data_IF_953372783995
#
_entry.id   IF_953372783995
#
_cell.length_a   1.000
_cell.length_b   1.000
_cell.length_c   1.000
_cell.angle_alpha   90.00
_cell.angle_beta   90.00
_cell.angle_gamma   90.00
#
_symmetry.space_group_name_H-M   'P 1'
#
loop_
_entity.id
_entity.type
_entity.pdbx_description
1 polymer ?
#
# COMPACT_ATOMS: atom_id res chain seq x y z
N UNK A 1 44.92 -13.44 -21.84
CA UNK A 1 46.12 -12.45 -21.34
C UNK A 1 44.39 -11.04 -21.85
N UNK A 2 44.14 -10.41 -20.71
CA UNK A 2 44.22 -9.32 -20.16
C UNK A 2 44.75 -8.19 -20.91
N UNK A 3 44.31 -6.85 -20.85
CA UNK A 3 43.71 -6.30 -19.91
C UNK A 3 43.69 -5.06 -19.99
N UNK A 4 41.98 -4.11 -19.33
CA UNK A 4 41.98 -3.08 -20.17
C UNK A 4 41.08 -2.63 -18.96
N UNK A 5 41.48 -2.42 -17.70
CA UNK A 5 40.48 -2.05 -16.61
C UNK A 5 40.91 -0.29 -16.04
N UNK A 6 39.64 0.48 -15.95
CA UNK A 6 39.96 0.96 -14.84
C UNK A 6 39.25 2.52 -15.53
N UNK A 7 38.56 3.80 -15.40
CA UNK A 7 37.61 3.67 -13.90
C UNK A 7 37.09 5.01 -13.80
N UNK A 8 36.04 4.94 -13.24
CA UNK A 8 35.63 6.51 -12.73
C UNK A 8 34.00 6.88 -13.41
N UNK A 9 32.61 7.13 -12.89
CA UNK A 9 32.67 7.80 -11.37
C UNK A 9 30.72 7.28 -11.13
N UNK A 10 30.76 7.03 -10.02
CA UNK A 10 30.00 7.44 -8.98
C UNK A 10 28.56 6.56 -9.65
N UNK A 11 27.65 5.81 -8.29
CA UNK A 11 26.43 5.34 -7.91
C UNK A 11 25.73 4.53 -8.37
N UNK A 12 25.67 3.35 -7.68
CA UNK A 12 24.32 2.24 -8.06
C UNK A 12 22.98 2.80 -7.64
N UNK A 13 22.77 3.37 -8.61
CA UNK A 13 21.39 3.97 -8.61
C UNK A 13 20.21 2.93 -8.26
N UNK A 14 19.67 3.38 -6.51
CA UNK A 14 18.64 2.65 -6.62
C UNK A 14 17.28 3.22 -7.05
N UNK A 15 17.22 2.32 -8.10
CA UNK A 15 16.71 2.67 -9.15
C UNK A 15 14.94 2.44 -8.40
N UNK A 16 14.51 1.38 -7.71
CA UNK A 16 13.37 1.45 -6.79
C UNK A 16 12.90 2.14 -6.08
N UNK A 17 14.19 3.22 -5.36
CA UNK A 17 13.27 4.67 -4.88
C UNK A 17 12.41 5.30 -5.08
N UNK A 18 11.46 6.24 -4.83
CA UNK A 18 10.95 6.79 -5.38
C UNK A 18 11.35 8.57 -4.87
N UNK A 19 10.84 9.54 -5.65
CA UNK A 19 11.69 10.78 -5.36
C UNK A 19 10.36 11.54 -4.17
N UNK A 20 11.10 12.43 -3.84
CA UNK A 20 10.70 12.89 -2.29
C UNK A 20 9.01 13.55 -2.89
N UNK A 21 9.09 14.49 -3.61
CA UNK A 21 7.83 15.06 -3.77
C UNK A 21 7.01 14.41 -4.48
N UNK A 22 7.18 12.84 -5.09
CA UNK A 22 6.41 11.95 -5.84
C UNK A 22 5.40 10.84 -4.59
N UNK A 23 6.24 11.09 -3.44
CA UNK A 23 5.89 10.14 -2.01
C UNK A 23 5.28 11.34 -1.58
N UNK A 24 5.12 12.25 -1.50
CA UNK A 24 4.48 13.49 -1.04
C UNK A 24 3.08 14.14 -1.46
N UNK A 25 2.99 13.54 -2.96
CA UNK A 25 1.77 13.74 -3.48
C UNK A 25 0.96 12.76 -3.89
N UNK A 26 1.58 11.45 -3.32
CA UNK A 26 0.79 10.81 -3.67
C UNK A 26 0.53 9.37 -2.16
N UNK A 27 1.31 9.35 -1.57
CA UNK A 27 1.05 9.02 0.16
C UNK A 27 0.84 9.83 1.02
N UNK A 28 0.38 10.88 0.81
CA UNK A 28 -0.25 11.94 1.75
C UNK A 28 -1.62 12.18 1.97
N UNK A 29 -2.08 11.66 3.16
CA UNK A 29 -3.99 11.32 3.06
C UNK A 29 -4.49 12.27 2.76
N UNK A 30 -3.80 13.54 2.98
CA UNK A 30 -5.00 15.23 2.88
C UNK A 30 -4.75 15.27 0.84
N UNK A 31 -3.41 14.26 0.61
CA UNK A 31 -3.48 14.64 -1.42
C UNK A 31 -4.33 13.54 -1.88
N UNK A 32 -4.89 14.23 -3.11
CA UNK A 32 -5.59 13.00 -4.20
C UNK A 32 -4.51 12.36 -4.27
N UNK A 33 -3.52 11.27 -4.78
CA UNK A 33 -2.33 10.64 -5.98
C UNK A 33 -3.28 11.14 -6.96
N UNK A 34 -2.47 11.45 -7.77
CA UNK A 34 -1.90 11.71 -9.40
C UNK A 34 -1.67 10.13 -9.98
N UNK A 35 -1.09 9.56 -9.08
CA UNK A 35 -0.22 8.16 -9.80
C UNK A 35 -0.71 7.06 -8.22
N UNK A 36 -0.97 5.86 -8.68
CA UNK A 36 -0.80 4.87 -7.74
C UNK A 36 0.47 4.22 -7.74
N UNK A 37 1.50 4.15 -6.94
CA UNK A 37 2.60 4.13 -6.27
C UNK A 37 2.43 2.85 -5.68
N UNK A 38 2.90 1.31 -5.71
CA UNK A 38 3.28 0.24 -4.77
C UNK A 38 4.36 0.33 -4.57
N UNK A 39 5.12 0.37 -3.41
CA UNK A 39 6.45 0.36 -2.28
C UNK A 39 5.95 -1.07 -2.19
N UNK A 40 7.43 -2.13 -2.30
CA UNK A 40 6.56 -3.67 -1.51
C UNK A 40 8.28 -4.00 -1.07
N UNK A 41 8.36 -4.93 -0.24
CA UNK A 41 8.99 -5.89 0.54
C UNK A 41 9.18 -7.30 0.42
N UNK A 42 10.09 -7.65 0.47
CA UNK A 42 10.01 -9.22 0.26
C UNK A 42 10.85 -9.70 1.19
N UNK A 43 10.30 -10.64 2.15
CA UNK A 43 11.48 -11.54 2.97
C UNK A 43 11.35 -12.90 2.52
N UNK A 44 12.26 -13.70 2.44
CA UNK A 44 12.47 -15.00 2.89
C UNK A 44 12.84 -15.56 3.56
N UNK A 45 11.80 -16.43 4.42
CA UNK A 45 12.36 -17.53 5.50
C UNK A 45 12.55 -16.73 6.40
N UNK A 46 13.47 -17.58 7.25
CA UNK A 46 13.89 -16.66 8.55
C UNK A 46 15.42 -15.95 7.90
N UNK A 47 15.74 -15.68 6.69
CA UNK A 47 16.21 -14.35 6.18
C UNK A 47 16.64 -12.96 6.44
N UNK A 48 17.36 -12.21 7.37
CA UNK A 48 17.67 -10.92 7.52
C UNK A 48 17.80 -10.17 5.97
N UNK A 49 17.72 -10.56 4.85
CA UNK A 49 17.81 -9.83 3.45
C UNK A 49 16.18 -9.53 3.14
N UNK A 50 16.31 -8.35 2.69
CA UNK A 50 14.81 -7.78 2.16
C UNK A 50 15.05 -7.28 1.07
N UNK A 51 14.39 -7.63 0.15
CA UNK A 51 14.14 -7.39 -0.82
C UNK A 51 13.10 -6.16 -1.25
N UNK A 52 13.50 -4.65 -2.00
CA UNK A 52 12.77 -3.85 -2.04
C UNK A 52 12.45 -3.67 -3.80
N UNK A 53 11.55 -3.01 -4.09
CA UNK A 53 11.24 -2.92 -5.34
C UNK A 53 9.57 -1.67 -4.97
N UNK A 54 9.60 -1.18 -6.59
CA UNK A 54 8.41 -0.83 -6.49
C UNK A 54 7.95 -0.77 -7.66
N UNK A 55 6.39 -0.97 -7.98
CA UNK A 55 5.34 -0.41 -8.71
C UNK A 55 4.79 0.54 -9.41
N UNK A 56 4.24 1.11 -9.95
CA UNK A 56 3.15 2.19 -10.34
C UNK A 56 2.20 1.80 -11.58
N UNK A 57 1.27 2.42 -11.41
CA UNK A 57 -0.22 2.10 -12.09
C UNK A 57 0.32 2.78 -13.86
N UNK A 58 0.05 2.43 -14.54
CA UNK A 58 0.28 2.74 -16.03
C UNK A 58 -1.18 3.48 -16.46
N UNK A 59 -1.76 4.03 -17.61
CA UNK A 59 -2.77 4.00 -18.39
C UNK A 59 -4.11 3.07 -18.13
N UNK A 60 -3.44 2.23 -18.50
CA UNK A 60 -4.01 0.67 -18.84
C UNK A 60 -4.49 -0.37 -17.73
N UNK A 61 -3.46 0.02 -16.54
CA UNK A 61 -3.18 -1.45 -15.68
C UNK A 61 -2.88 -0.32 -14.44
N UNK A 62 -3.87 -1.24 -13.70
CA UNK A 62 -3.34 -0.90 -11.72
C UNK A 62 -2.21 -1.24 -11.67
N UNK A 63 -1.59 -0.86 -10.41
CA UNK A 63 -0.22 -0.43 -9.81
C UNK A 63 -0.39 -2.29 -9.06
N UNK A 64 -1.24 -2.81 -9.00
CA UNK A 64 -1.41 -3.92 -8.16
C UNK A 64 -1.26 -4.87 -9.14
N UNK A 65 -1.70 -5.09 -10.23
CA UNK A 65 -1.69 -5.99 -11.70
C UNK A 65 -0.25 -6.18 -12.26
N UNK A 66 -0.10 -4.36 -11.85
CA UNK A 66 1.54 -4.87 -12.56
C UNK A 66 2.32 -5.18 -12.04
N UNK A 67 2.43 -5.46 -10.65
CA UNK A 67 3.32 -5.97 -9.85
C UNK A 67 3.27 -7.55 -9.49
N UNK A 68 2.16 -7.96 -9.45
CA UNK A 68 1.60 -9.57 -10.12
C UNK A 68 2.50 -9.85 -11.03
N UNK A 69 2.14 -9.18 -12.27
CA UNK A 69 2.42 -9.75 -13.94
C UNK A 69 3.57 -9.76 -13.87
N UNK A 70 4.14 -8.47 -13.69
CA UNK A 70 5.56 -8.14 -14.39
C UNK A 70 6.18 -8.08 -13.05
N UNK A 71 6.44 -7.49 -12.24
CA UNK A 71 7.67 -7.95 -10.81
C UNK A 71 7.57 -9.70 -10.45
N UNK A 72 6.05 -9.95 -10.04
CA UNK A 72 6.27 -11.40 -9.57
C UNK A 72 5.89 -12.22 -10.46
N UNK A 73 5.23 -12.38 -11.16
CA UNK A 73 5.63 -13.19 -11.98
C UNK A 73 7.68 -13.69 -12.61
N UNK A 74 8.08 -12.49 -12.92
CA UNK A 74 9.72 -13.24 -12.45
C UNK A 74 10.07 -13.46 -11.65
N UNK A 75 9.50 -13.53 -10.45
CA UNK A 75 10.27 -13.96 -9.37
C UNK A 75 9.47 -15.14 -8.95
N UNK A 76 10.48 -16.45 -9.15
CA UNK A 76 10.34 -17.99 -9.24
C UNK A 76 10.45 -18.03 -7.48
N UNK A 77 9.12 -18.16 -7.22
CA UNK A 77 8.45 -18.77 -5.71
C UNK A 77 8.78 -20.13 -5.44
N UNK A 78 9.73 -20.38 -5.80
CA UNK A 78 10.78 -21.50 -5.37
C UNK A 78 9.78 -22.40 -4.39
N UNK A 79 9.52 -23.39 -4.24
CA UNK A 79 9.34 -24.24 -3.34
C UNK A 79 10.61 -24.76 -2.12
N UNK A 80 10.48 -24.56 -0.40
CA UNK A 80 9.32 -24.31 0.01
C UNK A 80 9.56 -23.31 1.04
N UNK A 81 9.86 -22.60 0.62
CA UNK A 81 10.57 -21.47 1.66
C UNK A 81 9.83 -19.92 1.96
N UNK A 82 9.11 -20.22 3.18
CA UNK A 82 7.53 -19.23 3.34
C UNK A 82 8.73 -17.40 2.90
N UNK A 83 7.51 -16.57 2.10
CA UNK A 83 8.03 -15.65 1.64
C UNK A 83 6.90 -14.53 2.12
N UNK A 84 7.43 -13.56 2.84
CA UNK A 84 6.47 -12.38 3.56
C UNK A 84 6.88 -11.32 2.43
N UNK A 85 5.35 -11.17 2.01
CA UNK A 85 5.36 -9.66 1.44
C UNK A 85 4.89 -8.84 1.72
N UNK A 86 4.89 -7.43 2.13
CA UNK A 86 4.16 -5.87 2.24
C UNK A 86 4.31 -5.16 1.54
N UNK A 87 3.27 -4.82 0.84
CA UNK A 87 2.64 -4.05 0.35
C UNK A 87 2.77 -2.42 0.97
N UNK A 88 3.07 -1.75 0.74
CA UNK A 88 2.35 -0.15 0.79
C UNK A 88 2.14 0.61 -0.57
N UNK A 89 0.61 1.12 -0.24
CA UNK A 89 -0.28 1.31 -1.29
C UNK A 89 0.01 3.07 -1.18
N UNK A 90 -0.49 4.04 -1.90
CA UNK A 90 -1.37 5.20 -1.75
C UNK A 90 -2.56 4.96 -1.58
N UNK A 91 -3.54 3.84 -2.41
CA UNK A 91 -4.80 3.91 -2.37
C UNK A 91 -5.28 2.13 -1.93
N UNK A 92 -5.89 1.97 -1.15
CA UNK A 92 -6.49 0.57 -1.34
C UNK A 92 -6.79 0.27 -2.38
N UNK A 93 -6.10 -0.87 -2.59
CA UNK A 93 -6.66 -2.20 -3.97
C UNK A 93 -8.20 -1.62 -4.21
N UNK A 94 -8.79 -2.07 -5.72
CA UNK A 94 -10.19 -1.97 -5.96
C UNK A 94 -10.54 -3.17 -6.11
N UNK A 95 -11.94 -3.73 -6.09
CA UNK A 95 -12.27 -5.01 -5.88
C UNK A 95 -11.75 -5.84 -7.27
N UNK A 96 -11.67 -5.04 -8.65
CA UNK A 96 -11.29 -6.12 -9.18
C UNK A 96 -9.47 -6.67 -8.40
N UNK A 97 -8.72 -5.50 -7.98
CA UNK A 97 -7.54 -5.70 -7.87
C UNK A 97 -7.49 -7.03 -6.70
N UNK A 98 -8.50 -6.84 -5.98
CA UNK A 98 -8.50 -7.67 -5.07
C UNK A 98 -8.74 -9.17 -4.99
N UNK A 99 -9.50 -9.17 -6.40
CA UNK A 99 -9.65 -10.69 -6.66
C UNK A 99 -8.58 -11.01 -7.64
N UNK A 100 -7.45 -9.87 -8.33
CA UNK A 100 -6.47 -10.96 -8.59
C UNK A 100 -5.49 -11.02 -7.69
N UNK A 101 -4.83 -10.48 -6.59
CA UNK A 101 -4.05 -10.73 -5.12
C UNK A 101 -4.81 -11.87 -5.00
N UNK A 102 -5.89 -12.33 -4.71
CA UNK A 102 -6.18 -13.68 -4.13
C UNK A 102 -6.15 -14.64 -5.11
N UNK A 103 -6.58 -14.84 -6.35
CA UNK A 103 -5.95 -15.57 -7.37
C UNK A 103 -4.17 -15.70 -7.37
N UNK A 104 -3.50 -14.64 -7.28
CA UNK A 104 -1.86 -14.81 -6.94
C UNK A 104 -1.97 -16.02 -5.66
N UNK A 105 -2.47 -15.61 -4.74
CA UNK A 105 -2.07 -16.14 -3.31
C UNK A 105 -2.49 -17.46 -3.58
N UNK A 106 -3.56 -17.96 -4.10
CA UNK A 106 -4.33 -19.82 -4.48
C UNK A 106 -3.61 -19.98 -5.15
N UNK A 107 -2.71 -19.55 -5.61
CA UNK A 107 -1.35 -20.12 -6.33
C UNK A 107 -0.43 -20.57 -5.93
N UNK A 108 -0.17 -19.40 -5.21
CA UNK A 108 0.97 -19.35 -4.00
C UNK A 108 0.92 -19.35 -2.25
N UNK A 109 0.75 -21.11 -2.37
CA UNK A 109 0.35 -20.96 -0.93
C UNK A 109 1.27 -20.80 0.22
N UNK A 110 2.79 -20.45 0.16
CA UNK A 110 3.67 -20.38 0.94
C UNK A 110 3.65 -18.35 1.10
N UNK A 111 3.03 -17.83 0.15
CA UNK A 111 3.08 -16.42 0.49
C UNK A 111 2.29 -15.83 1.27
N UNK A 112 2.42 -15.21 2.27
CA UNK A 112 1.83 -14.49 3.10
C UNK A 112 2.21 -12.89 2.82
N UNK A 113 0.53 -12.04 2.63
CA UNK A 113 0.96 -10.73 2.14
C UNK A 113 -0.08 -10.12 3.37
N UNK A 114 0.52 -8.57 3.58
CA UNK A 114 0.42 -7.48 3.84
C UNK A 114 0.69 -6.57 3.34
N UNK A 115 -0.91 -5.47 3.39
CA UNK A 115 -1.47 -4.82 2.35
C UNK A 115 -1.45 -3.30 3.67
N UNK A 116 -0.62 -2.48 3.40
CA UNK A 116 -0.81 -0.71 3.92
C UNK A 116 -1.00 0.22 3.11
N UNK A 117 -2.32 0.49 3.20
CA UNK A 117 -2.70 1.28 2.11
C UNK A 117 -2.72 3.11 3.28
N UNK A 118 -2.56 3.97 2.15
CA UNK A 118 -2.07 5.42 2.85
C UNK A 118 -3.65 6.04 2.53
N UNK A 119 -4.28 5.43 1.83
CA UNK A 119 -6.04 6.14 1.50
C UNK A 119 -6.95 5.08 0.93
N UNK A 120 -8.14 5.16 1.57
CA UNK A 120 -8.96 4.02 0.56
C UNK A 120 -9.80 4.48 -0.29
N UNK A 121 -9.68 3.84 -1.56
CA UNK A 121 -10.10 4.05 -2.93
C UNK A 121 -11.37 3.76 -2.93
N UNK A 122 -12.51 4.74 -3.24
CA UNK A 122 -13.84 4.96 -3.52
C UNK A 122 -14.39 3.99 -2.26
N UNK A 123 -14.29 4.22 -1.41
CA UNK A 123 -14.59 3.28 -0.31
C UNK A 123 -15.68 3.06 0.36
N UNK A 124 -16.79 4.06 -0.59
CA UNK A 124 -18.41 4.10 -0.68
C UNK A 124 -18.82 3.08 -1.45
N UNK A 125 -17.74 2.67 -2.88
CA UNK A 125 -18.42 1.43 -3.72
C UNK A 125 -18.16 -0.05 -3.18
N UNK A 126 -19.10 -0.57 -2.83
CA UNK A 126 -19.23 -2.16 -2.58
C UNK A 126 -18.98 -2.66 -2.84
N UNK A 127 -18.46 -2.54 -4.14
CA UNK A 127 -17.63 -3.68 -4.63
C UNK A 127 -16.05 -3.95 -4.48
N UNK A 128 -15.66 -1.88 -3.93
CA UNK A 128 -14.67 -2.37 -3.19
C UNK A 128 -14.56 -2.55 -2.04
N UNK A 129 -15.51 -2.51 -1.51
CA UNK A 129 -15.44 -2.82 0.36
C UNK A 129 -15.73 -4.38 0.19
N UNK A 130 -16.23 -5.17 -0.81
CA UNK A 130 -16.33 -6.47 -0.85
C UNK A 130 -15.23 -7.28 -0.96
N UNK A 131 -14.27 -6.66 -1.95
CA UNK A 131 -13.12 -7.29 -2.04
C UNK A 131 -12.16 -6.89 -1.21
N UNK A 132 -11.99 -5.75 -0.20
CA UNK A 132 -11.21 -5.54 0.99
C UNK A 132 -11.86 -6.88 2.44
N UNK A 133 -13.01 -6.79 2.37
CA UNK A 133 -13.42 -8.25 3.05
C UNK A 133 -12.93 -9.18 2.97
N UNK A 134 -13.18 -9.86 1.25
CA UNK A 134 -12.65 -10.78 0.72
C UNK A 134 -11.23 -11.62 0.99
N UNK A 135 -10.19 -9.95 1.21
CA UNK A 135 -8.62 -10.31 1.15
C UNK A 135 -8.74 -10.85 2.69
N UNK A 136 -9.28 -10.03 3.59
CA UNK A 136 -9.00 -9.96 5.08
C UNK A 136 -9.64 -11.55 5.24
N UNK A 137 -10.79 -12.33 5.13
CA UNK A 137 -11.37 -13.00 4.90
C UNK A 137 -9.97 -14.75 4.88
N UNK A 138 -9.56 -13.89 3.79
CA UNK A 138 -8.66 -15.11 3.40
C UNK A 138 -7.17 -15.29 3.50
N UNK A 139 -7.36 -14.42 4.75
CA UNK A 139 -6.39 -14.05 5.86
C UNK A 139 -4.87 -13.37 5.07
N UNK A 140 -5.45 -12.11 4.29
CA UNK A 140 -4.37 -11.21 4.11
C UNK A 140 -4.90 -9.85 4.87
N UNK A 141 -3.65 -9.10 5.48
CA UNK A 141 -3.92 -8.47 6.56
C UNK A 141 -3.68 -6.77 6.16
N UNK A 142 -5.20 -6.57 5.62
CA UNK A 142 -5.12 -4.95 5.73
C UNK A 142 -5.33 -4.07 6.23
N UNK A 143 -4.22 -2.66 6.35
CA UNK A 143 -4.54 -2.09 7.28
C UNK A 143 -4.20 -0.43 6.56
N UNK A 144 -4.29 0.77 7.50
CA UNK A 144 -4.39 1.31 6.75
C UNK A 144 -2.72 2.11 7.53
N UNK A 145 -1.74 2.87 6.61
CA UNK A 145 -1.03 3.08 7.41
C UNK A 145 -0.80 4.32 8.31
N UNK A 146 0.00 3.68 9.48
CA UNK A 146 0.23 4.58 10.57
C UNK A 146 1.64 5.59 10.34
N UNK A 147 1.41 6.29 11.43
CA UNK A 147 2.93 7.37 11.22
C UNK A 147 4.14 6.66 11.30
N UNK A 148 4.25 5.12 11.99
CA UNK A 148 5.51 4.85 11.87
C UNK A 148 5.41 3.78 10.18
N UNK A 149 4.41 3.70 9.95
CA UNK A 149 4.85 3.48 8.69
C UNK A 149 5.20 4.67 7.38
N UNK A 150 4.64 5.69 7.56
CA UNK A 150 5.12 6.40 7.20
C UNK A 150 6.49 7.08 6.88
N UNK A 151 6.80 7.28 8.21
CA UNK A 151 8.62 7.40 8.58
C UNK A 151 9.47 6.28 8.04
N UNK A 152 8.46 4.94 7.97
CA UNK A 152 9.19 3.73 7.63
C UNK A 152 9.45 3.86 5.94
N UNK A 153 8.62 4.07 5.31
CA UNK A 153 8.68 4.29 3.96
C UNK A 153 9.49 5.37 3.20
N UNK A 154 9.19 6.51 3.71
CA UNK A 154 10.14 7.89 3.64
C UNK A 154 11.87 7.48 4.14
N UNK A 155 12.22 7.01 5.27
CA UNK A 155 13.78 6.23 5.20
C UNK A 155 13.85 5.23 4.21
N UNK A 156 13.06 4.60 3.75
CA UNK A 156 13.68 3.40 2.78
C UNK A 156 13.53 3.59 1.79
N UNK A 157 12.11 4.03 1.13
CA UNK A 157 12.03 4.35 -0.07
C UNK A 157 11.96 5.60 -0.87
N UNK A 158 12.10 6.27 -0.12
CA UNK A 158 12.75 7.77 -0.83
C UNK A 158 14.35 8.25 -1.06
N UNK A 159 13.89 9.15 -1.87
CA UNK A 159 15.31 9.48 -2.57
C UNK A 159 15.83 10.71 -1.54
N UNK A 160 16.62 11.11 -1.10
CA UNK A 160 16.84 12.08 -0.11
C UNK A 160 17.78 12.71 -1.10
N UNK A 161 17.86 14.26 -0.87
CA UNK A 161 18.15 14.76 -1.75
C UNK A 161 19.25 15.14 -1.22
N UNK A 162 19.28 15.59 0.41
CA UNK A 162 20.20 16.00 1.18
C UNK A 162 20.10 15.44 2.69
N UNK A 163 21.27 14.95 3.39
CA UNK A 163 21.81 14.64 4.39
C UNK A 163 20.64 15.37 5.43
N UNK A 164 20.05 15.38 6.07
CA UNK A 164 19.59 16.25 7.92
C UNK A 164 17.38 16.44 7.19
N UNK A 165 17.08 16.04 6.35
CA UNK A 165 15.71 16.23 5.96
C UNK A 165 14.82 15.11 6.71
N UNK A 166 14.20 16.38 7.87
CA UNK A 166 13.32 16.47 8.64
C UNK A 166 12.19 15.76 7.91
N UNK A 167 11.47 14.45 8.05
CA UNK A 167 10.26 14.12 8.14
C UNK A 167 9.27 15.31 8.17
N UNK A 168 8.79 15.71 7.34
CA UNK A 168 7.74 16.81 7.29
C UNK A 168 6.11 16.15 7.64
N UNK A 169 5.61 15.93 8.53
CA UNK A 169 3.98 15.22 8.52
C UNK A 169 3.16 16.76 8.97
N UNK A 170 2.31 17.12 8.54
CA UNK A 170 1.50 17.89 8.31
C UNK A 170 0.63 17.25 10.27
N UNK A 171 0.60 18.93 10.84
CA UNK A 171 -0.30 18.64 11.90
C UNK A 171 -1.52 17.81 11.53
N UNK A 172 -2.02 17.97 10.95
CA UNK A 172 -3.55 16.99 10.24
C UNK A 172 -3.26 15.64 10.08
N UNK A 173 -2.23 15.29 9.78
CA UNK A 173 -1.97 14.34 9.26
C UNK A 173 -2.62 12.81 10.31
N UNK A 174 -2.68 12.82 11.36
CA UNK A 174 -3.33 11.93 12.33
C UNK A 174 -4.60 11.86 12.27
N UNK A 175 -5.25 12.64 12.14
CA UNK A 175 -6.76 12.92 11.58
C UNK A 175 -7.19 12.25 10.69
N UNK A 176 -6.54 12.12 9.24
CA UNK A 176 -6.63 11.66 8.01
C UNK A 176 -6.29 9.61 8.35
N UNK A 177 -5.19 9.73 9.30
CA UNK A 177 -5.20 8.34 9.83
C UNK A 177 -6.26 7.96 10.41
N UNK A 178 -6.71 8.59 11.36
CA UNK A 178 -7.91 8.11 11.95
C UNK A 178 -9.15 8.10 11.52
N UNK A 179 -9.16 8.69 10.66
CA UNK A 179 -10.22 8.93 9.50
C UNK A 179 -10.25 7.62 8.72
N UNK A 180 -9.09 7.33 7.79
CA UNK A 180 -9.23 6.28 6.86
C UNK A 180 -9.48 4.85 7.87
N UNK A 181 -8.78 4.82 8.80
CA UNK A 181 -8.89 3.55 10.27
C UNK A 181 -10.22 3.16 10.45
N UNK A 182 -11.15 4.57 11.10
CA UNK A 182 -12.24 4.53 10.96
C UNK A 182 -13.24 3.51 10.38
N UNK A 183 -12.80 4.12 9.13
CA UNK A 183 -13.93 3.50 7.63
C UNK A 183 -13.07 2.44 7.33
N UNK A 184 -12.13 1.84 7.54
CA UNK A 184 -11.46 0.53 7.06
C UNK A 184 -12.19 -0.38 7.93
N UNK A 185 -12.39 0.04 9.13
CA UNK A 185 -12.91 -1.05 10.11
C UNK A 185 -14.40 -1.26 9.70
N UNK A 186 -15.15 0.65 9.84
CA UNK A 186 -16.64 -0.04 9.39
C UNK A 186 -16.57 -1.18 7.83
N UNK A 187 -15.56 -0.97 6.77
CA UNK A 187 -15.50 -1.96 5.49
C UNK A 187 -15.61 -3.17 6.03
N UNK A 188 -14.73 -3.77 7.16
CA UNK A 188 -14.44 -4.75 7.66
C UNK A 188 -15.43 -5.36 8.66
N UNK A 189 -16.35 -4.39 9.21
CA UNK A 189 -17.09 -5.01 10.24
C UNK A 189 -18.62 -5.36 10.10
N UNK A 190 -19.02 -4.39 9.05
CA UNK A 190 -20.33 -4.54 8.06
C UNK A 190 -20.40 -5.35 6.90
N UNK A 191 -20.79 -6.04 7.65
CA UNK A 191 -21.02 -7.61 6.61
C UNK A 191 -22.84 -7.08 6.13
N UNK A 192 -22.88 -7.43 4.98
CA UNK A 192 -23.89 -6.99 4.39
C UNK A 192 -25.18 -7.87 4.99
N UNK A 193 -25.28 -8.89 5.67
CA UNK A 193 -25.87 -9.58 6.25
C UNK A 193 -26.09 -9.66 8.05
N UNK A 194 -25.75 -8.26 8.46
CA UNK A 194 -25.86 -7.86 10.06
C UNK A 194 -25.88 -6.25 10.00
N UNK A 195 -26.76 -5.24 9.29
CA UNK A 195 -27.15 -4.19 9.57
C UNK A 195 -27.86 -3.62 10.45
N UNK A 196 -27.82 -5.02 11.90
CA UNK A 196 -28.87 -4.70 12.52
C UNK A 196 -27.80 -4.02 14.04
N UNK A 197 -26.31 -4.31 13.93
CA UNK A 197 -25.79 -4.10 14.81
C UNK A 197 -25.55 -2.52 15.26
N UNK A 198 -25.88 -2.09 16.38
CA UNK A 198 -25.66 -0.47 16.83
C UNK A 198 -24.06 -0.38 16.83
N UNK A 199 -23.04 -0.60 16.68
CA UNK A 199 -22.26 0.10 16.20
C UNK A 199 -21.23 0.14 14.81
N UNK A 200 -22.12 -0.16 13.93
CA UNK A 200 -22.13 -0.10 12.66
C UNK A 200 -22.94 1.54 12.63
N UNK A 201 -24.03 1.64 13.54
CA UNK A 201 -24.72 2.80 13.03
C UNK A 201 -24.15 4.32 13.57
N UNK A 202 -23.00 4.40 14.81
CA UNK A 202 -22.46 4.91 15.39
C UNK A 202 -20.98 5.11 14.62
N UNK A 203 -20.41 3.99 14.04
CA UNK A 203 -19.54 4.73 12.76
C UNK A 203 -19.67 5.31 11.25
N UNK A 204 -20.59 4.91 11.08
CA UNK A 204 -21.33 5.54 10.13
C UNK A 204 -21.66 6.96 9.93
N UNK A 205 -22.09 7.25 11.05
CA UNK A 205 -22.43 9.07 11.78
C UNK A 205 -21.02 9.69 11.30
N UNK A 206 -20.24 9.12 12.05
CA UNK A 206 -18.74 9.42 12.29
C UNK A 206 -18.19 9.80 11.28
N UNK A 207 -18.29 8.36 10.17
CA UNK A 207 -17.73 8.80 8.59
C UNK A 207 -18.38 9.94 7.61
N UNK A 208 -19.56 10.51 7.74
CA UNK A 208 -20.99 11.08 7.28
C UNK A 208 -19.93 12.04 8.06
N UNK A 209 -19.55 12.25 9.34
CA UNK A 209 -19.49 14.09 9.39
C UNK A 209 -18.41 14.21 8.87
N UNK A 210 -17.06 13.23 8.84
CA UNK A 210 -16.14 13.65 7.87
C UNK A 210 -16.21 14.06 6.69
N UNK A 211 -16.83 13.06 6.44
CA UNK A 211 -16.91 13.66 4.39
C UNK A 211 -17.62 14.88 4.25
N UNK A 212 -18.96 15.46 5.07
CA UNK A 212 -18.93 16.38 5.14
C UNK A 212 -18.40 17.41 5.34
N UNK A 213 -17.13 17.03 6.52
CA UNK A 213 -16.55 18.53 6.37
C UNK A 213 -15.50 18.99 5.59
N UNK A 214 -14.89 17.63 4.90
CA UNK A 214 -14.32 17.70 3.86
C UNK A 214 -14.74 18.47 2.58
N UNK A 215 -16.46 17.92 2.32
CA UNK A 215 -16.85 18.73 0.75
C UNK A 215 -17.60 20.35 1.22
N UNK A 216 -16.33 20.74 2.54
CA UNK A 216 -17.05 22.21 2.53
C UNK A 216 -15.86 22.69 3.16
N UNK A 217 -14.90 22.45 2.77
CA UNK A 217 -13.22 22.98 2.27
C UNK A 217 -12.63 23.28 1.18
N UNK A 218 -13.59 23.11 -0.12
CA UNK A 218 -13.09 22.75 -1.22
C UNK A 218 -14.19 24.24 -2.21
#
# INVERSE_FOLDING_TARGET
MAVGEEKGLLGTSQRWKIELKSFQENYMPSTSPKVTHLLYEIRWGKGSKVWRNRCSNTLTQHAEVNCLENAFAKLQFNPPVPCHITWFLSWSPCGQCCRRILQFLQAHPHVTLVIKAAQLFKHMDERNRQGLRDLVQNGVHVQVMDLPDYRYCWRTFVTHPHEGESDFWPWFFPLWITFYNLELQHILLCHPYYQIVPACSQLQLVSHLFANASARSL
#
